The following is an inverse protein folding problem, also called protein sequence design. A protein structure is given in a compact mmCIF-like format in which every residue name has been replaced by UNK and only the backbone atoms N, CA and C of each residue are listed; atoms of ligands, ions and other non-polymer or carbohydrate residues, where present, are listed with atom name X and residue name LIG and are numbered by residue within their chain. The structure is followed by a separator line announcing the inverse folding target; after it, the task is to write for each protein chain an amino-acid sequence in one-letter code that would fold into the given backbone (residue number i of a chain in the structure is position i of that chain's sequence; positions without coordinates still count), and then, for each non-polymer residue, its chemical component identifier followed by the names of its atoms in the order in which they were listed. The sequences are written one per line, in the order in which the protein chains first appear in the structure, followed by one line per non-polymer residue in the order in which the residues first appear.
data_IF_094551399516
#
_entry.id   IF_094551399516
#
_cell.length_a   1.000
_cell.length_b   1.000
_cell.length_c   1.000
_cell.angle_alpha   90.00
_cell.angle_beta   90.00
_cell.angle_gamma   90.00
#
_symmetry.space_group_name_H-M   'P 1'
#
loop_
_entity.id
_entity.type
_entity.pdbx_description
1 polymer ?
#
# COMPACT_ATOMS: atom_id res chain seq x y z
N UNK A 1 25.38 -6.39 3.84
CA UNK A 1 25.12 -8.18 3.64
C UNK A 1 24.47 -7.62 2.34
N UNK A 2 24.88 -8.26 1.48
CA UNK A 2 24.31 -8.16 -0.14
C UNK A 2 22.96 -9.14 0.32
N UNK A 3 21.79 -8.91 0.06
CA UNK A 3 20.41 -9.98 -0.28
C UNK A 3 20.08 -10.35 -1.60
N UNK A 4 20.75 -11.96 -1.93
CA UNK A 4 19.68 -12.01 -2.97
C UNK A 4 18.91 -12.05 -3.43
N UNK A 5 18.34 -11.10 -3.89
CA UNK A 5 16.58 -10.89 -4.08
C UNK A 5 16.48 -11.37 -5.31
N UNK A 6 16.80 -11.91 -5.63
CA UNK A 6 16.52 -12.32 -7.28
C UNK A 6 16.45 -14.18 -6.58
N UNK A 7 17.18 -14.73 -6.19
CA UNK A 7 16.84 -16.00 -5.19
C UNK A 7 15.35 -16.21 -4.69
N UNK A 8 15.20 -14.61 -3.56
CA UNK A 8 13.63 -14.52 -3.13
C UNK A 8 12.59 -14.57 -3.84
N UNK A 9 12.93 -13.52 -5.02
CA UNK A 9 11.86 -13.61 -5.98
C UNK A 9 11.45 -15.05 -6.84
N UNK A 10 12.44 -15.82 -6.74
CA UNK A 10 12.20 -17.09 -7.47
C UNK A 10 11.55 -17.95 -6.61
N UNK A 11 12.42 -18.26 -5.19
CA UNK A 11 11.68 -18.88 -3.97
C UNK A 11 9.91 -18.51 -3.46
N UNK A 12 9.63 -17.40 -3.40
CA UNK A 12 8.43 -16.80 -2.74
C UNK A 12 7.57 -15.98 -3.75
N UNK A 13 8.24 -14.79 -4.45
CA UNK A 13 7.43 -13.56 -5.57
C UNK A 13 6.61 -14.82 -6.15
N UNK A 14 7.48 -15.70 -7.20
CA UNK A 14 6.82 -16.37 -8.59
C UNK A 14 5.84 -17.44 -7.74
N UNK A 15 5.69 -18.21 -7.05
CA UNK A 15 4.92 -19.27 -6.36
C UNK A 15 3.51 -18.59 -5.32
N UNK A 16 3.60 -17.64 -4.70
CA UNK A 16 2.74 -16.75 -3.84
C UNK A 16 2.16 -15.93 -5.26
N UNK A 17 2.55 -15.02 -6.26
CA UNK A 17 1.52 -14.77 -6.97
C UNK A 17 0.99 -15.80 -7.75
N UNK A 18 1.42 -16.71 -8.14
CA UNK A 18 0.56 -17.80 -8.96
C UNK A 18 -0.53 -18.10 -8.19
N UNK A 19 -0.41 -18.01 -7.10
CA UNK A 19 -1.17 -18.32 -5.84
C UNK A 19 -2.62 -17.82 -5.67
N UNK A 20 -1.87 -16.23 -5.75
CA UNK A 20 -2.94 -15.21 -5.19
C UNK A 20 -3.72 -14.45 -6.45
N UNK A 21 -3.12 -15.21 -7.91
CA UNK A 21 -3.87 -14.75 -8.83
C UNK A 21 -5.35 -15.57 -8.65
N UNK A 22 -5.10 -17.03 -8.02
CA UNK A 22 -6.50 -17.48 -7.70
C UNK A 22 -7.46 -17.14 -6.45
N UNK A 23 -6.36 -16.20 -5.76
CA UNK A 23 -7.74 -15.65 -4.73
C UNK A 23 -8.27 -14.50 -5.28
N UNK A 24 -7.54 -13.76 -6.14
CA UNK A 24 -8.42 -12.70 -6.44
C UNK A 24 -9.25 -13.00 -8.01
N UNK A 25 -9.32 -14.17 -8.43
CA UNK A 25 -10.08 -14.56 -9.36
C UNK A 25 -11.41 -14.10 -8.84
N UNK A 26 -11.89 -12.88 -9.89
CA UNK A 26 -13.04 -12.50 -10.33
C UNK A 26 -13.67 -11.60 -8.96
N UNK A 27 -12.10 -10.93 -8.28
CA UNK A 27 -12.55 -10.38 -7.26
C UNK A 27 -12.19 -8.54 -8.03
N UNK A 28 -13.23 -7.69 -7.88
CA UNK A 28 -12.77 -6.47 -8.28
C UNK A 28 -12.34 -5.48 -7.15
N UNK A 29 -11.26 -5.67 -6.21
CA UNK A 29 -9.99 -4.47 -5.77
C UNK A 29 -8.92 -3.82 -6.46
N UNK A 30 -8.76 -2.69 -7.48
CA UNK A 30 -8.61 -2.74 -8.39
C UNK A 30 -7.10 -1.64 -7.59
N UNK A 31 -7.33 -1.26 -6.35
CA UNK A 31 -6.22 -0.46 -5.35
C UNK A 31 -5.09 -1.52 -4.61
N UNK A 32 -6.05 -2.63 -4.41
CA UNK A 32 -5.25 -3.62 -3.65
C UNK A 32 -5.37 -5.52 -3.86
N UNK A 33 -5.15 -4.93 -5.49
CA UNK A 33 -4.82 -6.53 -6.42
C UNK A 33 -3.29 -6.93 -5.69
N UNK A 34 -3.02 -7.51 -6.86
CA UNK A 34 -1.18 -8.26 -6.60
C UNK A 34 -0.48 -7.33 -6.92
N UNK A 35 -0.81 -6.05 -7.88
CA UNK A 35 0.05 -5.12 -8.23
C UNK A 35 0.62 -4.50 -6.95
N UNK A 36 -0.59 -4.04 -5.82
CA UNK A 36 -0.23 -3.76 -4.80
C UNK A 36 0.76 -4.51 -3.97
N UNK A 37 0.44 -5.65 -3.38
CA UNK A 37 1.58 -6.64 -2.64
C UNK A 37 2.88 -6.12 -3.09
N UNK A 38 3.13 -6.16 -4.48
CA UNK A 38 3.88 -6.49 -5.83
C UNK A 38 5.07 -4.78 -5.05
N UNK A 39 4.13 -3.61 -5.02
CA UNK A 39 4.91 -2.51 -4.60
C UNK A 39 5.27 -2.55 -3.06
N UNK A 40 4.78 -3.19 -2.02
CA UNK A 40 4.32 -3.30 -0.82
C UNK A 40 6.28 -4.15 -0.61
N UNK A 41 6.24 -5.09 -1.40
CA UNK A 41 7.55 -6.35 -1.29
C UNK A 41 8.72 -5.20 -2.05
N UNK A 42 8.77 -4.24 -2.89
CA UNK A 42 9.54 -3.83 -2.98
C UNK A 42 9.99 -2.68 -2.18
N UNK A 43 8.61 -1.82 -1.32
CA UNK A 43 8.90 -1.16 -0.28
C UNK A 43 9.43 -1.62 1.21
N UNK A 44 9.33 -2.79 1.03
CA UNK A 44 9.94 -3.94 2.08
C UNK A 44 11.15 -3.49 1.94
N UNK A 45 11.74 -4.48 0.60
CA UNK A 45 13.23 -4.89 0.01
C UNK A 45 13.89 -3.37 0.32
N UNK A 46 13.44 -1.67 0.04
CA UNK A 46 14.12 -0.48 0.39
C UNK A 46 14.38 -0.50 1.79
N UNK A 47 13.07 -0.46 2.39
CA UNK A 47 13.00 -0.62 3.72
C UNK A 47 14.11 -1.09 4.72
N UNK A 48 14.41 -2.66 4.14
CA UNK A 48 15.61 -3.74 4.96
C UNK A 48 16.75 -3.24 4.45
N UNK A 49 17.20 -1.91 3.82
CA UNK A 49 18.27 -1.90 3.44
C UNK A 49 18.64 0.06 3.95
N UNK A 50 17.67 0.50 4.52
CA UNK A 50 17.89 1.76 4.92
C UNK A 50 19.03 1.63 5.98
N UNK A 51 19.86 2.34 6.46
CA UNK A 51 21.33 2.33 7.74
C UNK A 51 20.56 2.94 8.51
N UNK A 52 19.31 3.73 8.71
CA UNK A 52 18.68 4.05 10.27
C UNK A 52 17.81 3.41 10.46
N UNK A 53 17.02 2.17 9.86
CA UNK A 53 16.59 0.71 10.40
C UNK A 53 17.61 -0.08 10.31
N UNK A 54 17.94 -0.49 9.58
CA UNK A 54 19.21 -1.95 9.97
C UNK A 54 19.70 -2.02 11.33
N UNK A 55 20.56 -1.57 11.92
CA UNK A 55 21.14 -1.61 13.25
C UNK A 55 20.22 -2.11 14.20
N UNK A 56 18.44 -1.42 14.05
CA UNK A 56 17.84 -2.16 15.25
C UNK A 56 16.73 -2.90 14.94
N UNK A 57 16.95 -3.45 14.04
CA UNK A 57 16.28 -4.64 13.74
C UNK A 57 16.71 -5.69 14.69
N UNK A 58 15.54 -6.87 15.21
CA UNK A 58 16.13 -7.74 15.85
C UNK A 58 16.43 -9.08 14.72
N UNK A 59 18.13 -9.86 15.67
CA UNK A 59 18.31 -10.87 14.80
C UNK A 59 17.29 -12.13 14.58
N UNK A 60 16.50 -12.23 14.89
CA UNK A 60 15.45 -12.64 14.55
C UNK A 60 14.48 -12.43 13.69
N UNK A 61 14.25 -11.59 13.61
CA UNK A 61 14.23 -10.99 11.74
C UNK A 61 14.70 -11.21 10.58
N UNK A 62 14.24 -12.09 9.52
CA UNK A 62 15.46 -12.18 8.63
C UNK A 62 14.04 -11.52 7.26
N UNK A 63 14.99 -11.03 6.55
CA UNK A 63 13.96 -10.72 4.75
C UNK A 63 12.82 -11.16 4.22
N UNK A 64 13.34 -12.81 4.45
CA UNK A 64 11.97 -13.42 3.75
C UNK A 64 10.62 -13.57 4.56
N UNK A 65 10.97 -13.67 5.96
CA UNK A 65 9.68 -13.05 6.88
C UNK A 65 8.53 -11.90 6.56
N UNK A 66 9.32 -10.38 6.15
CA UNK A 66 8.83 -9.30 6.16
C UNK A 66 8.05 -9.58 4.03
N UNK A 67 9.12 -10.24 3.35
CA UNK A 67 8.50 -10.01 2.05
C UNK A 67 7.73 -11.32 1.77
N UNK A 68 7.50 -12.17 2.68
CA UNK A 68 5.95 -13.28 2.74
C UNK A 68 5.03 -12.47 3.28
N UNK A 69 5.20 -11.65 4.50
CA UNK A 69 4.05 -11.20 4.95
C UNK A 69 3.62 -10.27 4.13
N UNK A 70 4.34 -9.29 3.21
CA UNK A 70 4.01 -8.78 2.22
C UNK A 70 2.98 -9.03 1.25
N UNK A 71 3.26 -9.95 0.64
CA UNK A 71 2.31 -10.88 0.12
C UNK A 71 1.17 -10.95 -0.04
N UNK A 72 0.75 -11.41 1.65
CA UNK A 72 -0.32 -11.50 2.20
C UNK A 72 -0.97 -10.66 3.25
N UNK A 73 -0.80 -9.76 3.49
CA UNK A 73 -1.06 -8.73 4.42
C UNK A 73 -2.46 -8.69 4.03
N UNK A 74 -3.00 -7.84 2.92
CA UNK A 74 -3.88 -7.17 2.64
C UNK A 74 -4.98 -8.51 1.71
N UNK A 75 -4.73 -9.87 1.80
CA UNK A 75 -5.38 -11.12 0.98
C UNK A 75 -6.68 -11.19 1.91
N UNK A 76 -6.91 -11.19 2.75
CA UNK A 76 -8.27 -10.96 3.02
C UNK A 76 -9.27 -10.19 3.09
N UNK A 77 -8.69 -9.21 2.22
CA UNK A 77 -9.81 -8.15 1.81
C UNK A 77 -11.09 -8.90 0.50
N UNK A 78 -10.43 -9.95 -0.48
CA UNK A 78 -11.20 -10.85 -0.80
C UNK A 78 -12.04 -11.19 -0.50
N UNK A 79 -12.41 -11.68 0.69
CA UNK A 79 -13.66 -12.09 1.64
C UNK A 79 -13.95 -10.91 2.85
N UNK A 80 -13.63 -10.27 3.23
CA UNK A 80 -14.08 -9.14 4.36
C UNK A 80 -13.49 -7.95 4.53
N UNK A 81 -14.28 -6.93 3.78
CA UNK A 81 -13.41 -5.41 4.13
C UNK A 81 -13.34 -4.77 5.16
N UNK A 82 -13.45 -5.06 6.13
CA UNK A 82 -13.54 -5.05 7.62
C UNK A 82 -12.13 -5.20 8.06
N UNK A 83 -12.14 -4.40 9.60
CA UNK A 83 -10.49 -4.69 10.52
C UNK A 83 -10.61 -6.22 10.08
N UNK A 84 -11.26 -7.33 10.39
CA UNK A 84 -11.02 -8.77 10.41
C UNK A 84 -10.28 -9.25 9.64
N UNK A 85 -9.80 -8.35 8.02
CA UNK A 85 -9.04 -8.88 6.85
C UNK A 85 -8.00 -9.65 7.53
N UNK A 86 -7.07 -9.14 8.63
CA UNK A 86 -6.12 -9.32 8.76
C UNK A 86 -6.37 -10.94 8.93
N UNK A 87 -7.08 -11.27 9.39
CA UNK A 87 -7.31 -12.39 10.26
C UNK A 87 -7.30 -13.46 8.98
N UNK A 88 -8.36 -12.89 8.29
CA UNK A 88 -8.40 -13.81 6.89
C UNK A 88 -7.17 -13.43 5.76
N UNK A 89 -6.73 -12.97 5.75
CA UNK A 89 -5.03 -13.04 5.01
C UNK A 89 -4.41 -14.27 5.61
N UNK A 90 -4.07 -14.06 6.84
CA UNK A 90 -3.77 -15.07 8.14
C UNK A 90 -3.62 -16.93 7.34
N UNK A 91 -5.48 -16.70 7.21
CA UNK A 91 -5.99 -18.27 6.55
C UNK A 91 -5.85 -18.53 5.03
N UNK A 92 -5.43 -18.19 4.90
CA UNK A 92 -4.96 -17.49 3.06
C UNK A 92 -3.55 -17.54 3.05
N UNK A 93 -2.73 -17.39 3.87
CA UNK A 93 -1.31 -17.55 3.95
C UNK A 93 -1.09 -18.81 4.22
N UNK A 94 -1.83 -19.46 5.29
CA UNK A 94 -1.73 -20.88 6.15
C UNK A 94 -2.24 -22.03 4.85
N UNK A 95 -3.29 -21.64 3.74
CA UNK A 95 -3.82 -22.38 2.93
C UNK A 95 -2.34 -22.54 1.85
N UNK A 96 -1.53 -21.59 1.24
CA UNK A 96 -0.40 -21.53 0.48
C UNK A 96 0.29 -22.63 1.33
N UNK A 97 0.88 -22.07 2.30
CA UNK A 97 2.00 -22.98 2.66
C UNK A 97 1.44 -24.65 2.94
N UNK A 98 0.14 -25.12 3.33
CA UNK A 98 -0.28 -26.10 3.35
C UNK A 98 -0.17 -26.97 2.01
N UNK A 99 -0.76 -26.07 0.67
CA UNK A 99 -0.52 -26.52 -0.95
C UNK A 99 1.18 -26.46 -1.05
N UNK A 100 2.01 -25.90 -0.39
CA UNK A 100 2.93 -25.98 -1.33
C UNK A 100 3.91 -26.43 0.72
N UNK A 101 4.03 -27.90 0.56
CA UNK A 101 4.92 -27.86 1.83
C UNK A 101 6.32 -27.98 1.53
N UNK A 102 6.75 -27.78 0.69
CA UNK A 102 8.48 -28.19 0.19
C UNK A 102 8.77 -26.29 0.62
N UNK A 103 8.06 -25.56 0.37
CA UNK A 103 8.56 -24.07 1.35
C UNK A 103 8.27 -23.76 2.47
N UNK A 104 9.05 -23.70 2.82
CA UNK A 104 9.71 -23.59 4.84
C UNK A 104 9.95 -22.24 4.58
N UNK A 105 9.76 -21.55 5.81
CA UNK A 105 9.96 -20.32 6.06
C UNK A 105 10.39 -20.38 7.75
N UNK A 106 11.65 -19.55 7.93
CA UNK A 106 11.52 -20.12 9.37
C UNK A 106 10.86 -19.04 10.40
N UNK A 107 10.11 -19.50 11.52
CA UNK A 107 9.27 -19.36 11.79
C UNK A 107 8.10 -18.21 11.74
N UNK A 108 7.39 -19.31 11.24
CA UNK A 108 6.26 -18.68 10.28
C UNK A 108 4.73 -17.99 11.12
N UNK A 109 5.41 -18.51 12.43
CA UNK A 109 4.02 -17.92 14.16
C UNK A 109 4.32 -16.43 13.63
N UNK A 110 5.68 -16.14 13.82
CA UNK A 110 6.04 -14.67 13.10
C UNK A 110 5.67 -13.74 12.37
N UNK A 111 5.34 -14.81 11.17
CA UNK A 111 5.12 -14.01 9.91
C UNK A 111 3.63 -14.31 9.62
N UNK A 112 2.76 -14.88 10.61
CA UNK A 112 1.17 -15.08 10.90
C UNK A 112 0.90 -13.79 11.51
N UNK A 113 1.86 -13.66 12.82
CA UNK A 113 1.49 -12.50 13.79
C UNK A 113 1.84 -11.14 12.70
N UNK A 114 2.73 -10.59 11.84
CA UNK A 114 2.46 -9.87 11.21
C UNK A 114 1.49 -9.61 10.13
N UNK A 115 1.01 -10.36 9.46
CA UNK A 115 0.26 -10.46 8.91
C UNK A 115 -1.25 -9.88 9.39
N UNK A 116 -1.61 -10.67 10.38
CA UNK A 116 -2.73 -10.86 10.85
C UNK A 116 -3.18 -8.96 12.06
N UNK A 117 -1.68 -8.47 12.51
CA UNK A 117 -1.85 -7.43 13.11
C UNK A 117 -1.25 -6.52 12.46
N UNK A 118 -0.96 -6.36 10.65
CA UNK A 118 -0.24 -5.14 10.15
C UNK A 118 -1.29 -3.63 10.31
N UNK A 119 -2.80 -4.04 10.54
CA UNK A 119 -3.61 -2.47 10.09
C UNK A 119 -3.75 -2.64 11.65
N UNK A 120 -3.01 -3.33 12.68
CA UNK A 120 -4.01 -3.13 14.08
C UNK A 120 -3.58 -1.75 14.89
N UNK A 121 -4.05 -0.77 15.04
CA UNK A 121 -3.57 0.34 15.80
C UNK A 121 -3.41 0.12 17.43
N UNK A 122 -4.00 -0.43 18.05
CA UNK A 122 -4.23 -0.34 19.25
C UNK A 122 -3.01 -1.28 19.92
N UNK A 123 -2.11 -2.27 19.26
CA UNK A 123 -0.63 -3.01 19.49
C UNK A 123 0.35 -1.74 18.99
N UNK A 124 0.46 -0.68 18.51
CA UNK A 124 1.29 0.39 18.29
C UNK A 124 2.01 0.67 19.87
N UNK A 125 3.03 0.39 20.29
CA UNK A 125 3.82 0.99 21.17
C UNK A 125 4.88 2.26 20.54
N UNK A 126 5.58 2.77 21.83
CA UNK A 126 6.10 4.15 21.56
C UNK A 126 7.72 3.22 21.51
N UNK A 127 8.13 3.45 20.15
CA UNK A 127 9.64 3.28 20.10
C UNK A 127 9.95 2.30 19.38
N UNK A 128 10.82 1.62 18.20
CA UNK A 128 11.13 0.55 17.62
C UNK A 128 12.22 -0.49 18.37
N UNK A 129 12.97 0.06 19.01
CA UNK A 129 14.18 -0.76 19.95
C UNK A 129 13.26 -1.54 20.56
N UNK A 130 13.99 -2.77 21.63
CA UNK A 130 13.20 -3.52 22.50
C UNK A 130 12.02 -3.68 22.54
N UNK A 131 10.93 -3.65 21.28
CA UNK A 131 9.88 -4.44 21.26
C UNK A 131 10.26 -5.90 20.74
N UNK A 132 8.90 -6.83 20.97
CA UNK A 132 9.32 -8.63 20.52
C UNK A 132 9.54 -8.62 19.20
N UNK A 133 10.17 -9.50 18.18
CA UNK A 133 10.77 -9.58 16.95
C UNK A 133 9.65 -9.50 16.30
N UNK A 134 8.02 -10.17 16.75
CA UNK A 134 6.79 -10.00 15.60
C UNK A 134 6.42 -8.56 15.79
N UNK A 135 6.35 -8.20 16.82
CA UNK A 135 6.09 -6.38 16.50
C UNK A 135 6.90 -5.35 16.14
N UNK A 136 8.17 -5.84 15.69
CA UNK A 136 9.20 -4.85 14.83
C UNK A 136 8.76 -5.79 13.74
N UNK A 137 8.67 -7.17 12.63
CA UNK A 137 8.25 -7.41 11.79
C UNK A 137 6.85 -7.06 11.23
N UNK A 138 6.16 -6.51 12.57
CA UNK A 138 4.71 -6.30 12.30
C UNK A 138 4.89 -4.42 11.66
N UNK A 139 5.91 -4.09 12.64
CA UNK A 139 5.89 -2.65 12.21
C UNK A 139 6.62 -2.22 11.00
N UNK A 140 7.65 -3.13 10.35
CA UNK A 140 7.81 -2.96 9.63
C UNK A 140 7.49 -3.12 7.84
N UNK A 141 6.34 -4.10 8.39
CA UNK A 141 4.84 -4.51 7.69
C UNK A 141 4.19 -3.00 7.30
N UNK A 142 3.75 -3.23 8.46
CA UNK A 142 2.64 -1.45 8.35
C UNK A 142 3.66 -0.42 7.83
N UNK A 143 4.79 -0.08 8.13
CA UNK A 143 5.23 0.69 7.18
C UNK A 143 5.67 0.93 6.06
N UNK A 144 5.84 -0.32 5.69
CA UNK A 144 5.81 -0.50 3.61
C UNK A 144 4.82 -0.16 3.08
N UNK A 145 3.42 -0.62 4.04
CA UNK A 145 2.14 -0.64 3.22
C UNK A 145 1.73 1.29 3.31
N UNK A 146 2.26 1.30 4.24
CA UNK A 146 2.22 3.21 4.72
C UNK A 146 2.61 3.26 3.55
N UNK A 147 3.72 3.68 3.34
CA UNK A 147 4.47 4.03 2.14
C UNK A 147 4.18 4.05 0.48
N UNK A 148 2.87 3.19 0.02
CA UNK A 148 2.03 2.69 -0.65
C UNK A 148 0.94 3.93 -0.63
N UNK A 149 1.08 4.61 0.17
CA UNK A 149 -0.51 5.58 0.45
C UNK A 149 -0.03 6.90 0.39
N UNK A 150 1.43 6.95 -0.12
CA UNK A 150 1.88 8.26 -0.45
C UNK A 150 1.91 8.63 -2.16
N UNK A 151 1.90 9.69 -2.67
CA UNK A 151 2.19 10.34 -4.09
C UNK A 151 0.82 9.81 -4.84
N UNK A 152 0.95 10.06 -5.72
CA UNK A 152 -0.17 9.45 -6.79
C UNK A 152 -1.13 8.88 -6.85
N UNK A 153 -0.19 7.47 -6.65
CA UNK A 153 -0.63 6.27 -6.44
C UNK A 153 -1.44 6.29 -4.89
N UNK A 154 -1.29 7.01 -4.08
CA UNK A 154 -1.50 6.96 -2.66
C UNK A 154 -3.08 7.76 -3.09
N UNK A 155 -2.82 8.70 -3.62
CA UNK A 155 -4.45 9.43 -3.90
C UNK A 155 -5.38 8.57 -4.35
N UNK A 156 -4.70 8.17 -5.56
CA UNK A 156 -5.72 7.03 -6.19
C UNK A 156 -6.46 6.14 -5.41
N UNK A 157 -5.69 5.31 -4.50
CA UNK A 157 -6.08 4.57 -3.69
C UNK A 157 -6.78 4.93 -2.68
N UNK A 158 -6.68 6.21 -1.87
CA UNK A 158 -7.35 7.09 -1.07
C UNK A 158 -8.80 7.09 -1.82
N UNK A 159 -8.97 7.52 -3.07
CA UNK A 159 -10.12 7.99 -3.50
C UNK A 159 -11.00 7.02 -3.87
N UNK A 160 -10.52 5.99 -4.31
CA UNK A 160 -11.27 4.61 -4.70
C UNK A 160 -11.69 3.88 -3.23
N UNK A 161 -10.80 3.65 -2.10
CA UNK A 161 -11.22 2.97 -1.32
C UNK A 161 -12.41 3.67 -0.20
N UNK A 162 -12.30 4.92 -0.39
CA UNK A 162 -13.64 5.86 0.72
C UNK A 162 -14.66 5.80 -0.32
N UNK A 163 -14.69 6.00 -1.52
CA UNK A 163 -15.86 5.96 -2.18
C UNK A 163 -16.41 4.33 -1.96
N UNK A 164 -15.70 3.47 -2.71
CA UNK A 164 -16.52 2.14 -2.21
C UNK A 164 -16.81 1.97 -0.64
N UNK A 165 -16.28 2.54 0.25
CA UNK A 165 -16.87 2.41 1.32
C UNK A 165 -18.18 3.32 1.67
N UNK A 166 -18.61 4.38 0.29
CA UNK A 166 -19.96 5.23 0.49
C UNK A 166 -19.69 6.12 0.96
N UNK A 167 -18.16 6.72 1.26
CA UNK A 167 -18.23 8.23 1.80
C UNK A 167 -18.80 9.23 0.22
N UNK A 168 -18.89 10.02 0.46
CA UNK A 168 -19.25 11.39 -0.23
C UNK A 168 -17.74 12.07 -0.39
N UNK A 169 -17.55 12.05 -2.25
CA UNK A 169 -15.94 12.69 -2.76
C UNK A 169 -16.22 13.79 -1.16
N UNK A 170 -17.05 15.12 -1.50
CA UNK A 170 -16.95 15.82 -0.33
C UNK A 170 -16.06 15.61 1.23
N UNK A 171 -16.29 14.64 1.51
CA UNK A 171 -16.23 14.26 2.81
C UNK A 171 -14.18 13.15 2.65
N UNK A 172 -14.01 12.88 1.60
CA UNK A 172 -12.60 12.07 1.25
C UNK A 172 -11.59 13.12 2.03
N UNK A 173 -11.51 14.28 1.29
CA UNK A 173 -9.83 15.29 1.71
C UNK A 173 -9.85 15.02 3.38
N UNK A 174 -11.26 15.34 4.34
CA UNK A 174 -11.22 15.63 5.71
C UNK A 174 -10.72 14.28 6.37
N UNK A 175 -11.36 13.26 6.14
CA UNK A 175 -11.10 11.82 6.78
C UNK A 175 -9.33 11.55 6.19
N UNK A 176 -8.82 11.74 4.33
CA UNK A 176 -7.58 10.92 4.20
C UNK A 176 -6.35 12.00 4.88
N UNK A 177 -6.82 13.53 4.95
CA UNK A 177 -5.42 13.98 5.83
C UNK A 177 -5.00 13.45 7.00
N UNK A 178 -5.72 13.50 8.06
CA UNK A 178 -5.31 12.89 9.45
C UNK A 178 -5.11 11.35 9.21
N UNK A 179 -5.54 10.60 8.28
CA UNK A 179 -4.93 9.10 8.19
C UNK A 179 -3.63 9.58 7.59
N UNK A 180 -3.52 10.02 6.40
CA UNK A 180 -2.04 10.58 5.57
C UNK A 180 -0.91 10.77 6.61
N UNK A 181 -1.41 11.95 7.66
CA UNK A 181 -0.37 12.18 8.68
C UNK A 181 0.39 11.36 9.52
N UNK A 182 -1.04 10.71 10.06
CA UNK A 182 -0.53 9.60 10.86
C UNK A 182 0.35 8.76 10.09
N UNK A 183 0.06 8.28 9.15
CA UNK A 183 0.84 7.32 8.54
C UNK A 183 2.28 7.37 8.15
N UNK A 184 2.47 8.73 8.03
CA UNK A 184 3.65 9.83 7.97
C UNK A 184 4.36 10.00 9.01
N UNK A 185 3.76 9.90 10.19
CA UNK A 185 4.59 9.96 11.28
C UNK A 185 4.96 8.85 11.76
N UNK A 186 4.62 7.63 11.32
CA UNK A 186 4.87 6.33 11.63
C UNK A 186 6.22 6.17 11.14
N UNK A 187 6.30 6.65 10.12
CA UNK A 187 7.52 6.37 9.10
C UNK A 187 8.55 6.83 9.49
N UNK A 188 8.21 8.34 9.86
CA UNK A 188 9.18 9.27 10.37
C UNK A 188 9.79 9.03 11.88
N UNK A 189 9.11 8.35 12.64
CA UNK A 189 9.35 7.79 13.78
C UNK A 189 10.23 6.05 13.73
N UNK A 190 10.29 5.40 12.47
CA UNK A 190 11.06 4.67 11.44
C UNK A 190 12.70 5.09 11.71
N UNK A 191 12.19 5.94 10.82
CA UNK A 191 13.15 6.38 9.85
C UNK A 191 13.46 8.38 10.34
N UNK A 192 14.45 8.33 10.42
CA UNK A 192 14.73 9.57 10.78
C UNK A 192 16.05 10.38 10.26
N UNK A 193 16.07 9.57 9.14
CA UNK A 193 17.72 10.33 8.48
C UNK A 193 17.09 11.19 7.17
N UNK A 194 18.46 12.05 6.70
CA UNK A 194 18.30 12.83 5.68
C UNK A 194 18.18 12.06 4.23
N UNK A 195 18.41 10.57 4.13
CA UNK A 195 18.62 9.85 3.13
C UNK A 195 17.48 10.39 1.47
N UNK A 196 18.09 9.56 1.02
CA UNK A 196 17.50 10.13 -0.52
C UNK A 196 16.29 9.09 -0.49
N UNK A 197 15.76 8.01 0.24
CA UNK A 197 14.56 7.11 0.48
C UNK A 197 13.96 7.88 1.21
N UNK A 198 14.44 8.77 2.33
CA UNK A 198 13.79 9.86 3.12
C UNK A 198 13.06 10.74 2.46
N UNK A 199 13.72 11.43 1.90
CA UNK A 199 13.27 12.71 0.94
C UNK A 199 12.45 12.16 -0.39
N UNK A 200 12.72 11.10 -0.76
CA UNK A 200 11.70 10.67 -1.86
C UNK A 200 10.01 10.09 -1.36
N UNK A 201 10.23 9.71 -0.02
CA UNK A 201 8.70 9.48 0.21
C UNK A 201 8.23 10.36 1.02
N UNK A 202 9.01 11.80 1.68
CA UNK A 202 8.84 13.17 2.20
C UNK A 202 7.93 13.77 1.08
N UNK A 203 8.54 13.80 -0.46
CA UNK A 203 8.43 14.19 -1.65
C UNK A 203 6.80 13.54 -1.50
N UNK A 204 6.52 12.63 -1.56
CA UNK A 204 5.46 11.54 -2.12
C UNK A 204 4.23 12.01 -1.24
N UNK A 205 4.57 12.11 -0.23
CA UNK A 205 3.38 12.72 1.35
C UNK A 205 2.88 13.87 0.80
N UNK A 206 3.78 14.95 1.04
CA UNK A 206 3.48 16.65 0.69
C UNK A 206 2.46 16.11 -1.20
N UNK A 207 3.04 16.26 -1.82
CA UNK A 207 2.04 15.70 -3.23
C UNK A 207 0.74 15.42 -2.91
N UNK A 208 0.78 14.25 -2.25
CA UNK A 208 -0.55 13.84 -1.77
C UNK A 208 -1.68 14.47 -1.05
N UNK A 209 -0.94 15.20 -0.21
CA UNK A 209 -1.18 16.28 0.61
C UNK A 209 -2.07 17.17 0.08
N UNK A 210 -0.88 17.67 -0.61
CA UNK A 210 -1.89 19.43 -1.74
C UNK A 210 -2.73 18.42 -2.52
N UNK A 211 -2.77 17.39 -2.69
CA UNK A 211 -3.66 17.32 -3.89
C UNK A 211 -5.06 17.17 -3.04
N UNK A 212 -5.45 16.93 -1.65
CA UNK A 212 -6.07 16.49 -1.05
C UNK A 212 -6.97 17.85 -0.39
N UNK A 213 -5.91 18.79 -0.50
CA UNK A 213 -5.97 19.90 0.01
C UNK A 213 -6.56 20.67 -0.95
N UNK A 214 -6.50 20.74 -2.07
CA UNK A 214 -6.77 21.44 -3.32
C UNK A 214 -8.12 20.96 -3.79
N UNK A 215 -8.45 20.00 -3.28
CA UNK A 215 -9.54 18.73 -3.51
C UNK A 215 -10.53 19.53 -3.10
N UNK A 216 -10.18 19.79 -1.75
CA UNK A 216 -11.17 19.88 -0.81
C UNK A 216 -11.57 21.24 -0.98
N UNK A 217 -10.23 22.44 -1.10
CA UNK A 217 -10.49 23.68 -1.98
C UNK A 217 -11.43 23.84 -3.16
N UNK A 218 -11.72 23.32 -3.99
CA UNK A 218 -12.75 22.75 -5.19
C UNK A 218 -13.65 22.66 -4.98
N UNK A 219 -13.86 21.53 -4.03
CA UNK A 219 -15.17 21.15 -3.93
C UNK A 219 -16.24 22.25 -3.11
N UNK A 220 -15.38 23.17 -2.14
CA UNK A 220 -15.84 23.58 -1.16
C UNK A 220 -16.43 25.22 -2.06
N UNK A 221 -15.58 25.70 -2.85
CA UNK A 221 -15.88 26.92 -3.74
C UNK A 221 -16.71 26.94 -4.89
N UNK A 222 -17.52 26.22 -4.92
CA UNK A 222 -18.81 26.11 -6.30
C UNK A 222 -18.19 26.82 -7.37
N UNK A 223 -17.13 26.12 -7.56
CA UNK A 223 -16.09 26.90 -8.84
C UNK A 223 -17.20 26.63 -10.58
N UNK A 224 -17.73 27.63 -10.75
CA UNK A 224 -18.40 27.18 -12.33
C UNK A 224 -17.49 25.90 -13.35
N UNK A 225 -16.47 25.57 -13.58
CA UNK A 225 -15.69 24.91 -13.82
C UNK A 225 -15.57 23.68 -12.88
N UNK A 226 -15.43 22.36 -13.33
CA UNK A 226 -14.66 20.92 -13.12
C UNK A 226 -12.81 21.65 -12.56
N UNK A 227 -12.67 21.99 -11.53
CA UNK A 227 -11.17 21.54 -10.79
C UNK A 227 -10.73 20.73 -11.52
N UNK A 228 -8.83 20.69 -11.30
CA UNK A 228 -8.49 19.92 -12.15
C UNK A 228 -8.22 18.05 -11.22
N UNK A 229 -8.83 18.71 -9.82
CA UNK A 229 -8.34 17.45 -8.67
C UNK A 229 -9.84 16.90 -8.36
N UNK A 230 -10.84 17.88 -8.42
CA UNK A 230 -12.29 17.27 -8.63
C UNK A 230 -12.40 16.29 -10.12
N UNK A 231 -12.03 16.43 -10.85
CA UNK A 231 -11.94 16.01 -12.59
C UNK A 231 -11.55 14.89 -12.09
N UNK A 232 -10.09 14.71 -11.64
CA UNK A 232 -9.38 13.30 -11.55
C UNK A 232 -10.16 12.19 -10.46
N UNK A 233 -10.12 12.51 -9.54
CA UNK A 233 -11.13 12.30 -8.58
C UNK A 233 -12.35 11.52 -8.85
N UNK A 234 -13.48 12.49 -9.88
CA UNK A 234 -14.31 11.82 -10.39
C UNK A 234 -14.23 11.04 -11.58
N UNK A 235 -13.11 11.50 -12.67
CA UNK A 235 -12.40 9.71 -13.67
C UNK A 235 -12.54 8.75 -12.67
N UNK A 236 -11.75 8.38 -12.04
CA UNK A 236 -11.15 7.29 -10.39
C UNK A 236 -13.13 6.66 -10.14
N UNK A 237 -13.87 7.80 -9.83
CA UNK A 237 -15.30 7.28 -8.96
C UNK A 237 -16.09 6.54 -10.40
N UNK A 238 -16.12 7.29 -11.36
CA UNK A 238 -16.88 6.70 -12.29
C UNK A 238 -16.26 5.33 -13.06
N UNK A 239 -15.02 5.62 -13.62
CA UNK A 239 -14.64 4.51 -14.60
C UNK A 239 -14.21 3.86 -13.97
N UNK A 240 -13.70 3.40 -12.23
CA UNK A 240 -13.45 2.65 -11.82
C UNK A 240 -14.79 1.72 -11.10
N UNK A 241 -15.18 2.70 -10.40
CA UNK A 241 -16.06 2.28 -9.20
C UNK A 241 -17.61 2.04 -10.19
N UNK A 242 -17.83 2.89 -11.29
CA UNK A 242 -19.54 3.00 -11.47
C UNK A 242 -18.87 2.27 -12.92
N UNK A 243 -18.15 1.97 -13.79
CA UNK A 243 -17.81 1.01 -15.02
C UNK A 243 -17.22 -0.29 -14.46
N UNK A 244 -16.56 -0.10 -13.90
CA UNK A 244 -15.54 -1.90 -13.31
C UNK A 244 -14.24 -1.47 -13.75
N UNK A 245 -13.78 -0.37 -14.31
CA UNK A 245 -12.17 -0.64 -14.92
C UNK A 245 -11.03 -1.27 -14.13
N UNK A 246 -10.39 -1.02 -14.60
CA UNK A 246 -9.18 -1.87 -13.36
C UNK A 246 -8.29 -0.48 -13.83
N UNK A 247 -6.92 0.02 -13.22
CA UNK A 247 -6.53 0.91 -12.75
C UNK A 247 -5.55 0.87 -14.19
N UNK A 248 -5.37 0.52 -15.26
CA UNK A 248 -4.53 0.52 -16.54
C UNK A 248 -5.78 1.06 -17.64
N UNK A 249 -6.42 0.21 -17.31
CA UNK A 249 -8.21 0.58 -18.37
C UNK A 249 -8.38 2.27 -18.69
N UNK A 250 -8.72 2.44 -16.94
CA UNK A 250 -8.95 3.90 -16.60
C UNK A 250 -7.61 5.19 -16.65
N UNK A 251 -6.06 4.55 -16.64
CA UNK A 251 -5.13 5.26 -17.51
C UNK A 251 -4.92 5.74 -18.50
N UNK A 252 -5.16 4.53 -19.31
CA UNK A 252 -5.16 4.22 -20.83
C UNK A 252 -6.33 5.11 -21.68
N UNK A 253 -7.38 4.94 -20.74
CA UNK A 253 -8.30 6.14 -21.35
C UNK A 253 -8.56 7.12 -21.27
N UNK A 254 -7.85 7.82 -20.02
CA UNK A 254 -7.87 9.22 -19.68
C UNK A 254 -6.96 9.91 -20.12
N UNK A 255 -5.56 9.26 -20.17
CA UNK A 255 -4.52 9.19 -21.29
C UNK A 255 -4.96 9.85 -23.13
N UNK A 256 -6.04 8.68 -23.57
CA UNK A 256 -6.40 8.98 -24.88
C UNK A 256 -7.28 9.88 -25.13
N UNK A 257 -7.83 10.44 -23.68
CA UNK A 257 -8.76 11.24 -23.69
C UNK A 257 -8.45 12.92 -23.59
N UNK A 258 -7.31 13.01 -23.08
CA UNK A 258 -6.71 14.00 -22.21
C UNK A 258 -5.99 14.48 -23.42
N UNK A 259 -5.45 16.12 -23.98
CA UNK A 259 -4.30 16.49 -25.27
C UNK A 259 -3.31 16.77 -24.56
N UNK A 260 -3.41 17.74 -23.61
CA UNK A 260 -2.53 18.33 -22.49
C UNK A 260 -3.01 19.05 -20.79
N UNK A 261 -2.06 18.55 -20.05
CA UNK A 261 -2.91 19.83 -18.70
C UNK A 261 -1.97 19.09 -17.60
N UNK A 262 -2.34 19.28 -16.42
CA UNK A 262 -2.43 18.90 -15.35
C UNK A 262 -2.79 17.12 -14.94
N UNK A 263 -3.72 17.26 -15.58
CA UNK A 263 -4.91 16.18 -15.30
C UNK A 263 -3.74 15.01 -16.22
N UNK A 264 -3.34 15.14 -17.05
CA UNK A 264 -2.45 14.15 -18.10
C UNK A 264 -1.39 13.50 -17.50
N UNK A 265 -0.44 14.41 -16.81
CA UNK A 265 0.48 14.44 -16.19
C UNK A 265 0.41 13.92 -14.87
N UNK A 266 -0.92 13.92 -14.53
CA UNK A 266 -0.84 12.54 -13.11
C UNK A 266 -1.45 11.46 -13.38
N UNK A 267 -1.84 11.21 -14.42
CA UNK A 267 -2.39 9.90 -15.56
C UNK A 267 -1.29 9.24 -15.52
N UNK A 268 -0.35 9.93 -16.20
CA UNK A 268 0.89 9.66 -16.77
C UNK A 268 1.90 9.37 -15.21
N UNK A 269 2.15 9.95 -14.55
CA UNK A 269 2.56 9.67 -13.25
C UNK A 269 2.17 8.34 -12.47
N UNK A 270 0.77 8.51 -12.30
CA UNK A 270 0.14 6.73 -12.17
C UNK A 270 0.95 5.87 -12.71
N UNK A 271 0.72 5.82 -14.00
CA UNK A 271 1.28 5.17 -14.96
C UNK A 271 2.67 4.42 -14.65
N UNK A 272 3.10 5.61 -14.67
CA UNK A 272 5.06 5.36 -14.31
C UNK A 272 5.34 4.53 -12.42
N UNK A 273 3.80 5.17 -11.47
CA UNK A 273 4.46 4.47 -10.20
C UNK A 273 3.48 3.05 -10.01
N UNK A 274 2.54 2.83 -11.17
CA UNK A 274 2.26 0.99 -10.72
C UNK A 274 3.43 0.16 -11.90
N UNK A 275 3.83 0.85 -12.82
CA UNK A 275 4.75 -0.30 -13.43
C UNK A 275 6.29 -0.07 -12.62
#
# INVERSE_FOLDING_TARGET
MTHNFSQLETKWLNPICRFLRSVYKNIHLPSHDISHHIRVWHNCKSLMVQPSVYPDINPAINVEQLLVASLFHDTGLTIDNSEKHGFMSLEICKEFFNQNPNLQIDNLAMVNFAIEHHDDKSIRVNGFKNVSPALQLTRLLSTADDLDAFGIIGVYRFIEIYSIRGNALEAIPQMVLPNMANRFENFRKLINDNSDFTQYHTKRYHDAVCFFKNLDYELNNKTINLGNHTYFARSIIRNIIEKGYSIEQNIDNEISMLQQGPILDWFKQLKNEIE
#
